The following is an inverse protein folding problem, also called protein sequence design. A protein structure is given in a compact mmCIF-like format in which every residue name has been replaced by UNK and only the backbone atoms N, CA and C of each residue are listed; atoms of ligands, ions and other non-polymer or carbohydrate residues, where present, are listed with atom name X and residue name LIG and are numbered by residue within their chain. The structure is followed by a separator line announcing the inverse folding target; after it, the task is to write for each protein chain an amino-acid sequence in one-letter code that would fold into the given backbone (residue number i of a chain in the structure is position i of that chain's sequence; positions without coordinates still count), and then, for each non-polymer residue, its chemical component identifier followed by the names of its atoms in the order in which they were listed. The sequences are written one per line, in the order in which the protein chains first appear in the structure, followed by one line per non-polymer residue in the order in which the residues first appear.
data_IF_028481678930
#
_entry.id   IF_028481678930
#
_cell.length_a   1.000
_cell.length_b   1.000
_cell.length_c   1.000
_cell.angle_alpha   90.00
_cell.angle_beta   90.00
_cell.angle_gamma   90.00
#
_symmetry.space_group_name_H-M   'P 1'
#
loop_
_entity.id
_entity.type
_entity.pdbx_description
1 polymer ?
#
# COMPACT_ATOMS: atom_id res chain seq x y z
N UNK A 1 -26.90 -7.73 -23.71
CA UNK A 1 -26.70 -8.01 -22.32
C UNK A 1 -25.30 -7.73 -21.23
N UNK A 2 -25.91 -6.48 -20.39
CA UNK A 2 -24.85 -5.44 -19.71
C UNK A 2 -24.03 -6.53 -18.95
N UNK A 3 -22.91 -6.33 -18.93
CA UNK A 3 -21.92 -6.93 -17.83
C UNK A 3 -22.05 -6.03 -16.44
N UNK A 4 -23.29 -6.58 -15.15
CA UNK A 4 -23.01 -6.03 -14.18
C UNK A 4 -21.41 -5.22 -13.66
N UNK A 5 -21.60 -3.95 -13.94
CA UNK A 5 -20.13 -3.18 -13.33
C UNK A 5 -19.04 -4.11 -12.41
N UNK A 6 -17.98 -4.39 -13.04
CA UNK A 6 -16.81 -4.78 -11.67
C UNK A 6 -16.74 -3.49 -11.14
N UNK A 7 -16.66 -4.33 -9.68
CA UNK A 7 -16.83 -3.25 -8.66
C UNK A 7 -14.87 -3.25 -8.40
N UNK A 8 -14.28 -1.78 -8.95
CA UNK A 8 -13.16 -1.87 -8.29
C UNK A 8 -13.14 -1.40 -7.00
N UNK A 9 -12.00 -2.55 -6.23
CA UNK A 9 -11.94 -2.48 -4.48
C UNK A 9 -10.37 -2.26 -3.88
N UNK A 10 -10.52 -0.96 -3.02
CA UNK A 10 -8.78 -0.83 -2.72
C UNK A 10 -8.89 -1.84 -1.09
N UNK A 11 -7.43 -2.07 -0.40
CA UNK A 11 -7.31 -2.67 1.03
C UNK A 11 -6.93 -1.52 1.54
N UNK A 12 -6.95 -1.76 2.77
CA UNK A 12 -7.45 -0.44 3.53
C UNK A 12 -7.19 -0.93 4.76
N UNK A 13 -6.11 -0.17 6.40
CA UNK A 13 -6.45 -0.77 7.67
C UNK A 13 -7.28 -0.43 7.93
N UNK A 14 -8.23 -0.80 8.46
CA UNK A 14 -9.61 -0.95 9.38
C UNK A 14 -9.56 -1.25 10.92
N UNK A 15 -10.67 -0.69 11.46
CA UNK A 15 -10.76 -0.64 12.92
C UNK A 15 -11.82 -1.21 13.27
N UNK A 16 -12.50 -1.93 13.97
CA UNK A 16 -13.48 -2.55 14.45
C UNK A 16 -13.71 -2.94 15.54
N UNK A 17 -14.82 -2.91 16.23
CA UNK A 17 -15.70 -3.15 17.36
C UNK A 17 -16.63 -4.78 16.94
N UNK A 18 -16.15 -4.92 18.14
CA UNK A 18 -17.37 -6.46 18.39
C UNK A 18 -19.17 -5.86 18.85
N UNK A 19 -19.88 -6.07 18.44
CA UNK A 19 -20.82 -6.04 18.82
C UNK A 19 -22.19 -6.46 19.22
N UNK A 20 -20.79 -7.51 20.12
CA UNK A 20 -21.53 -8.66 21.01
C UNK A 20 -21.35 -8.08 22.18
N UNK A 21 -22.51 -7.09 22.93
CA UNK A 21 -22.30 -7.00 24.31
C UNK A 21 -21.67 -7.85 25.41
N UNK A 22 -20.74 -9.52 25.26
CA UNK A 22 -20.21 -10.01 26.11
C UNK A 22 -18.80 -10.23 25.77
N UNK A 23 -18.19 -9.34 24.43
CA UNK A 23 -17.07 -9.51 24.28
C UNK A 23 -16.73 -8.26 24.13
N UNK A 24 -17.32 -6.93 23.74
CA UNK A 24 -16.60 -5.85 23.35
C UNK A 24 -15.76 -5.50 23.09
N UNK A 25 -14.96 -6.01 22.41
CA UNK A 25 -13.33 -6.42 21.73
C UNK A 25 -13.42 -4.82 20.80
N UNK A 26 -12.23 -4.42 20.77
CA UNK A 26 -11.73 -3.92 19.68
C UNK A 26 -10.22 -3.99 18.32
N UNK A 27 -10.43 -4.34 17.39
CA UNK A 27 -8.85 -4.35 16.74
C UNK A 27 -8.83 -3.68 15.55
N UNK A 28 -7.60 -3.79 15.24
CA UNK A 28 -6.94 -3.15 13.89
C UNK A 28 -6.85 -4.26 12.98
N UNK A 29 -6.99 -4.82 11.87
CA UNK A 29 -7.06 -5.39 10.53
C UNK A 29 -6.96 -4.79 9.39
N UNK A 30 -6.97 -5.47 8.21
CA UNK A 30 -7.10 -5.13 6.94
C UNK A 30 -8.87 -5.39 6.51
N UNK A 31 -9.29 -4.63 5.55
CA UNK A 31 -10.42 -5.00 4.62
C UNK A 31 -9.90 -4.46 3.13
N UNK A 32 -11.54 -4.76 2.20
CA UNK A 32 -11.33 -4.57 1.55
C UNK A 32 -12.86 -3.21 1.37
N UNK A 33 -12.54 -1.86 0.85
CA UNK A 33 -13.13 -1.10 0.31
C UNK A 33 -13.82 -0.91 -1.18
N UNK A 34 -14.88 -0.71 -1.74
CA UNK A 34 -15.21 -0.16 -3.50
C UNK A 34 -14.69 1.15 -3.01
N UNK A 35 -13.79 0.87 -4.74
CA UNK A 35 -13.47 2.02 -4.91
C UNK A 35 -14.54 3.46 -5.58
N UNK A 36 -14.43 4.65 -5.36
CA UNK A 36 -15.39 5.57 -5.71
C UNK A 36 -16.49 6.22 -4.80
N UNK A 37 -16.22 5.40 -3.53
CA UNK A 37 -16.67 5.79 -1.94
C UNK A 37 -15.38 6.66 -1.57
N UNK A 38 -15.72 7.56 -1.38
CA UNK A 38 -14.46 8.90 -0.41
C UNK A 38 -13.21 8.02 -0.16
N UNK A 39 -12.21 9.04 -0.76
CA UNK A 39 -10.53 9.07 -0.84
C UNK A 39 -10.33 8.63 0.42
N UNK A 40 -10.60 9.13 1.66
CA UNK A 40 -10.41 8.92 2.92
C UNK A 40 -11.85 9.31 4.04
N UNK A 41 -12.27 9.00 5.14
CA UNK A 41 -13.53 9.57 5.48
C UNK A 41 -13.99 8.74 7.37
N UNK A 42 -14.66 9.08 7.61
CA UNK A 42 -15.06 7.69 8.78
C UNK A 42 -16.11 7.03 8.39
N UNK A 43 -16.18 5.99 8.86
CA UNK A 43 -16.68 4.85 7.97
C UNK A 43 -18.14 5.34 8.14
N UNK A 44 -19.03 6.12 8.61
CA UNK A 44 -20.74 7.03 8.73
C UNK A 44 -20.74 6.95 7.17
N UNK A 45 -19.88 6.72 6.03
CA UNK A 45 -20.35 7.27 4.84
C UNK A 45 -20.23 5.86 3.80
N UNK A 46 -19.64 4.62 4.47
CA UNK A 46 -19.59 3.12 4.01
C UNK A 46 -21.69 2.54 4.24
N UNK A 47 -21.41 2.05 3.53
CA UNK A 47 -23.17 0.82 4.79
C UNK A 47 -22.67 -0.48 4.33
N UNK A 48 -22.82 -1.53 4.59
CA UNK A 48 -23.08 -3.02 4.83
C UNK A 48 -22.63 -3.31 3.35
N UNK A 49 -21.85 -3.97 2.86
CA UNK A 49 -21.79 -4.26 1.09
C UNK A 49 -20.80 -2.98 0.71
N UNK A 50 -20.58 -2.14 1.12
CA UNK A 50 -19.28 -1.32 0.49
C UNK A 50 -18.16 -1.93 0.89
N UNK A 51 -17.70 -2.78 1.94
CA UNK A 51 -16.61 -3.45 2.43
C UNK A 51 -17.01 -4.86 2.56
N UNK A 52 -15.75 -5.66 2.47
CA UNK A 52 -15.62 -7.33 3.29
C UNK A 52 -15.97 -6.94 5.22
N UNK A 53 -17.10 -7.91 5.72
CA UNK A 53 -17.29 -8.15 6.83
C UNK A 53 -15.69 -8.97 7.17
N UNK A 54 -15.41 -8.68 8.57
CA UNK A 54 -14.84 -9.40 9.26
C UNK A 54 -15.36 -10.04 10.55
N UNK A 55 -14.87 -11.07 10.77
CA UNK A 55 -15.31 -11.88 12.11
C UNK A 55 -14.65 -11.62 13.27
N UNK A 56 -14.90 -11.41 14.42
CA UNK A 56 -14.28 -11.01 15.77
C UNK A 56 -13.20 -12.09 16.10
N UNK A 57 -11.91 -11.74 16.26
CA UNK A 57 -10.71 -12.82 16.61
C UNK A 57 -11.16 -13.16 17.64
N UNK A 58 -11.77 -12.46 18.99
CA UNK A 58 -12.07 -12.91 20.18
C UNK A 58 -12.81 -13.86 20.54
N UNK A 59 -14.01 -14.18 19.97
CA UNK A 59 -15.62 -14.59 20.11
C UNK A 59 -16.21 -14.89 18.98
N UNK A 60 -15.72 -15.05 17.83
CA UNK A 60 -16.13 -15.58 16.62
C UNK A 60 -17.37 -14.91 15.77
N UNK A 61 -17.94 -14.04 16.39
CA UNK A 61 -19.19 -12.82 16.07
C UNK A 61 -18.92 -12.83 14.68
N UNK A 62 -20.09 -12.49 13.83
CA UNK A 62 -20.17 -12.26 12.28
C UNK A 62 -20.88 -10.43 12.67
N UNK A 63 -20.99 -10.36 13.46
CA UNK A 63 -22.03 -8.95 13.54
C UNK A 63 -21.14 -8.05 14.18
N UNK A 64 -20.26 -7.23 13.24
CA UNK A 64 -18.96 -5.92 14.07
C UNK A 64 -19.31 -5.26 13.05
N UNK A 65 -18.91 -4.09 13.41
CA UNK A 65 -18.65 -2.77 13.24
C UNK A 65 -17.31 -1.86 12.78
N UNK A 66 -17.63 -1.71 11.46
CA UNK A 66 -16.02 -1.11 10.95
C UNK A 66 -16.04 0.43 11.45
N UNK A 67 -15.54 0.88 12.04
CA UNK A 67 -15.24 2.02 12.88
C UNK A 67 -14.34 2.87 12.12
N UNK A 68 -13.38 2.66 11.59
CA UNK A 68 -12.66 3.51 10.79
C UNK A 68 -11.75 3.08 9.86
N UNK A 69 -11.85 3.45 8.82
CA UNK A 69 -10.45 3.18 7.66
C UNK A 69 -9.51 4.11 7.50
N UNK A 70 -8.39 3.31 6.87
CA UNK A 70 -7.75 4.67 6.54
C UNK A 70 -6.56 4.17 4.90
N UNK A 71 -5.34 4.38 4.59
CA UNK A 71 -4.21 3.94 3.99
C UNK A 71 -3.81 2.66 4.82
N UNK A 72 -3.44 1.65 3.97
CA UNK A 72 -2.66 0.16 4.45
C UNK A 72 -1.07 0.18 4.61
N UNK A 73 -0.60 0.10 5.78
CA UNK A 73 0.42 0.39 6.23
C UNK A 73 1.07 -0.76 7.29
N UNK A 74 2.55 -1.33 7.13
CA UNK A 74 3.30 -2.16 7.72
C UNK A 74 3.79 -1.20 8.42
N UNK A 75 4.16 -0.73 10.13
CA UNK A 75 4.72 -0.21 10.99
C UNK A 75 6.23 -0.56 10.92
N UNK A 76 6.66 -1.80 10.51
CA UNK A 76 7.91 -2.16 10.16
C UNK A 76 8.78 -1.66 8.93
N UNK A 77 8.02 -0.77 8.35
CA UNK A 77 8.35 0.02 6.95
C UNK A 77 8.34 1.37 7.26
N UNK A 78 8.17 1.61 8.84
CA UNK A 78 8.42 3.54 8.96
C UNK A 78 9.81 3.91 9.50
N UNK A 79 10.24 4.05 9.10
CA UNK A 79 11.74 5.02 9.60
C UNK A 79 11.38 6.02 10.24
N UNK A 80 12.28 6.26 11.14
CA UNK A 80 12.36 7.98 11.79
C UNK A 80 13.51 8.23 11.94
N UNK A 81 13.82 9.36 11.55
CA UNK A 81 14.98 10.50 11.08
C UNK A 81 15.58 10.76 12.34
N UNK A 82 16.54 11.50 12.31
CA UNK A 82 16.89 12.49 13.87
C UNK A 82 16.29 13.65 14.06
N UNK A 83 15.44 14.25 13.51
CA UNK A 83 14.26 15.21 13.23
C UNK A 83 13.26 14.71 13.70
N UNK A 84 13.23 13.23 14.26
CA UNK A 84 11.68 13.12 14.42
C UNK A 84 10.47 12.61 13.55
N UNK A 85 11.05 12.59 12.04
CA UNK A 85 10.08 12.46 11.00
C UNK A 85 9.92 11.41 11.01
N UNK A 86 8.58 10.83 10.72
CA UNK A 86 8.24 9.31 10.15
C UNK A 86 8.25 9.74 8.51
N UNK A 87 9.21 8.37 7.94
CA UNK A 87 9.02 8.25 6.85
C UNK A 87 8.52 6.98 6.58
N UNK A 88 7.78 6.48 5.62
CA UNK A 88 7.58 5.22 4.85
C UNK A 88 7.70 5.00 3.64
N UNK A 89 8.33 3.67 4.20
CA UNK A 89 8.99 2.55 2.90
C UNK A 89 8.07 2.23 1.90
N UNK A 90 7.91 2.62 0.62
CA UNK A 90 6.89 2.32 -0.75
C UNK A 90 7.87 1.78 -1.80
N UNK A 91 7.10 1.72 -2.75
CA UNK A 91 7.42 1.14 -3.98
C UNK A 91 6.72 2.51 -5.13
N UNK A 92 8.16 3.29 -5.60
CA UNK A 92 7.85 4.77 -6.48
C UNK A 92 8.44 4.37 -8.12
N UNK A 93 7.62 4.88 -8.57
CA UNK A 93 8.26 5.22 -10.29
C UNK A 93 8.47 6.83 -10.57
N UNK A 94 9.71 6.76 -11.14
CA UNK A 94 10.64 7.48 -11.52
C UNK A 94 11.07 7.81 -12.68
N UNK A 95 10.90 8.72 -13.07
CA UNK A 95 11.64 9.55 -14.62
C UNK A 95 12.89 10.63 -14.07
N UNK A 96 13.77 9.96 -15.33
CA UNK A 96 14.66 11.20 -15.43
C UNK A 96 14.27 12.03 -15.81
N UNK A 97 14.87 13.28 -15.04
CA UNK A 97 13.85 14.43 -15.73
C UNK A 97 15.25 15.34 -16.74
N UNK A 98 15.94 14.94 -16.64
CA UNK A 98 17.42 15.06 -18.03
C UNK A 98 16.75 15.07 -19.42
N UNK A 99 16.64 16.30 -20.09
CA UNK A 99 16.54 16.58 -21.55
C UNK A 99 17.11 15.27 -22.56
N UNK A 100 18.12 14.86 -21.98
CA UNK A 100 18.88 13.60 -22.61
C UNK A 100 18.79 12.00 -22.41
N UNK A 101 18.00 12.17 -21.04
CA UNK A 101 17.87 10.60 -20.73
C UNK A 101 16.25 10.52 -20.76
N UNK A 102 15.98 9.37 -21.61
CA UNK A 102 14.30 8.95 -21.32
C UNK A 102 14.55 7.96 -19.96
N UNK A 103 15.33 7.66 -19.57
CA UNK A 103 15.57 6.63 -18.29
C UNK A 103 14.07 6.33 -17.52
N UNK A 104 13.18 5.04 -17.27
CA UNK A 104 12.38 5.38 -16.07
C UNK A 104 12.64 4.18 -15.63
N UNK A 105 12.55 4.31 -14.04
CA UNK A 105 12.47 2.64 -13.10
C UNK A 105 11.53 2.90 -11.96
N UNK A 106 11.05 2.09 -11.96
CA UNK A 106 10.81 1.74 -10.05
C UNK A 106 11.49 1.14 -9.07
N UNK A 107 11.47 1.71 -8.35
CA UNK A 107 12.22 1.48 -6.71
C UNK A 107 11.24 1.07 -5.33
N UNK A 108 11.52 0.05 -4.87
CA UNK A 108 10.86 -0.52 -3.89
C UNK A 108 12.25 0.15 -2.92
N UNK A 109 12.50 1.14 -2.55
CA UNK A 109 13.11 1.74 -1.61
C UNK A 109 12.82 3.01 -1.66
N UNK A 110 11.93 3.52 -2.00
CA UNK A 110 11.13 4.77 -1.89
C UNK A 110 10.88 5.24 -0.56
N UNK A 111 11.10 6.55 -0.14
CA UNK A 111 10.74 6.41 1.28
C UNK A 111 10.04 7.83 0.94
N UNK A 112 8.63 8.20 1.77
CA UNK A 112 7.60 9.28 1.60
C UNK A 112 7.64 9.82 3.03
N UNK A 113 7.42 11.10 2.95
CA UNK A 113 6.46 11.34 4.94
C UNK A 113 6.01 10.28 5.05
N UNK A 114 5.65 9.95 5.94
CA UNK A 114 4.27 9.42 6.31
C UNK A 114 3.23 9.98 6.25
N UNK A 115 3.40 10.89 7.04
CA UNK A 115 1.96 12.16 6.82
C UNK A 115 1.03 12.31 5.58
N UNK A 116 1.99 12.73 4.73
CA UNK A 116 1.46 12.60 3.42
C UNK A 116 1.29 11.16 2.43
N UNK A 117 1.78 10.14 2.94
CA UNK A 117 1.27 8.96 2.83
C UNK A 117 -0.38 8.67 3.21
N UNK A 118 -0.01 9.25 4.58
CA UNK A 118 -1.54 9.36 5.09
C UNK A 118 -2.50 9.53 4.89
N UNK A 119 -2.18 11.19 4.32
CA UNK A 119 -3.18 11.80 3.48
C UNK A 119 -3.53 11.48 2.30
N UNK A 120 -2.91 10.48 1.32
CA UNK A 120 -3.56 10.16 0.56
C UNK A 120 -2.99 11.17 -0.33
N UNK A 121 -1.98 11.46 -0.23
CA UNK A 121 -1.25 12.69 -1.91
C UNK A 121 -0.78 12.05 -2.71
N UNK A 122 -0.97 12.59 -3.89
CA UNK A 122 -0.63 12.05 -4.91
C UNK A 122 0.81 12.60 -5.23
N UNK A 123 1.60 11.73 -6.24
CA UNK A 123 3.27 11.80 -6.08
C UNK A 123 3.40 13.18 -7.03
N UNK A 124 2.11 13.76 -7.84
CA UNK A 124 2.24 14.91 -8.99
C UNK A 124 2.55 16.23 -7.90
N UNK A 125 1.82 15.92 -6.64
CA UNK A 125 1.49 17.09 -5.43
C UNK A 125 2.41 16.76 -4.03
N UNK A 126 3.36 15.69 -4.33
CA UNK A 126 4.81 15.97 -3.12
C UNK A 126 5.91 16.94 -3.55
N UNK A 127 6.22 17.61 -2.77
CA UNK A 127 7.43 18.49 -2.78
C UNK A 127 8.51 17.80 -3.01
N UNK A 128 9.58 18.40 -3.06
CA UNK A 128 10.95 17.61 -2.96
C UNK A 128 11.48 16.82 -1.35
N UNK A 129 10.86 18.17 -0.57
CA UNK A 129 10.88 17.36 1.26
C UNK A 129 9.82 16.40 0.94
N UNK A 130 9.44 15.88 0.62
CA UNK A 130 8.40 15.28 1.25
C UNK A 130 8.45 13.70 0.88
N UNK A 131 9.67 13.76 0.21
CA UNK A 131 10.98 12.36 -0.22
C UNK A 131 11.41 11.87 -0.28
N UNK A 132 12.25 11.16 -0.66
CA UNK A 132 13.78 10.95 -0.55
C UNK A 132 14.18 10.50 -2.24
N UNK A 133 14.75 11.90 -2.64
CA UNK A 133 15.30 11.97 -4.01
C UNK A 133 16.02 10.57 -4.23
N UNK A 134 16.02 10.16 -5.47
CA UNK A 134 16.64 8.81 -5.73
C UNK A 134 17.28 9.15 -7.40
N UNK A 135 18.94 8.65 -7.15
CA UNK A 135 19.60 9.37 -8.74
C UNK A 135 19.71 8.14 -9.36
N UNK A 136 19.31 8.60 -11.32
CA UNK A 136 19.53 8.01 -12.37
C UNK A 136 20.63 7.16 -12.41
N UNK A 137 20.64 5.77 -12.40
CA UNK A 137 21.64 5.09 -12.60
C UNK A 137 21.99 5.24 -14.28
N UNK A 138 21.46 5.61 -15.27
CA UNK A 138 21.83 6.12 -16.70
C UNK A 138 23.22 7.37 -17.02
N UNK A 139 22.74 8.60 -16.12
CA UNK A 139 23.09 9.92 -16.05
C UNK A 139 23.60 10.61 -14.95
N UNK A 140 23.49 9.67 -14.16
CA UNK A 140 23.75 9.85 -12.54
C UNK A 140 23.24 11.50 -12.02
N UNK A 141 22.22 11.81 -12.86
CA UNK A 141 21.00 13.15 -12.72
C UNK A 141 20.50 12.70 -10.99
N UNK A 142 20.40 13.83 -10.24
CA UNK A 142 19.95 13.65 -9.01
C UNK A 142 18.72 14.57 -8.69
N UNK A 143 18.29 15.25 -9.72
CA UNK A 143 17.01 16.12 -9.41
C UNK A 143 15.87 15.04 -10.56
N UNK A 144 15.14 14.13 -10.11
CA UNK A 144 14.38 12.96 -11.11
C UNK A 144 12.62 13.29 -10.35
N UNK A 145 11.59 12.90 -11.07
CA UNK A 145 10.49 13.27 -10.71
C UNK A 145 10.20 11.80 -10.09
N UNK A 146 9.49 11.74 -9.02
CA UNK A 146 8.80 10.97 -8.68
C UNK A 146 7.57 10.84 -9.37
N UNK A 147 6.36 9.98 -10.05
CA UNK A 147 5.15 10.14 -11.01
C UNK A 147 4.49 9.43 -10.20
N UNK A 148 4.44 8.37 -9.25
CA UNK A 148 3.74 7.24 -9.02
C UNK A 148 4.16 7.02 -7.28
N UNK A 149 3.36 6.85 -6.78
CA UNK A 149 3.94 6.11 -4.90
C UNK A 149 2.49 4.78 -5.03
N UNK A 150 2.80 3.41 -4.65
CA UNK A 150 2.49 2.56 -4.70
C UNK A 150 2.44 1.87 -2.94
N UNK A 151 1.52 2.08 -2.23
CA UNK A 151 1.63 1.08 -1.20
C UNK A 151 1.44 -0.73 -1.72
N UNK A 152 1.44 -1.24 -2.62
CA UNK A 152 0.88 -2.63 -2.70
C UNK A 152 2.40 -2.97 -3.51
N UNK A 153 2.96 -4.69 -2.61
CA UNK A 153 3.92 -4.92 -2.92
C UNK A 153 3.72 -5.55 -4.70
N UNK A 154 4.12 -4.59 -5.40
CA UNK A 154 4.73 -5.76 -6.69
C UNK A 154 6.27 -6.13 -6.71
N UNK A 155 6.08 -7.37 -6.83
CA UNK A 155 7.36 -8.33 -6.70
C UNK A 155 7.79 -8.76 -8.11
N UNK A 156 8.79 -8.38 -8.98
CA UNK A 156 9.30 -9.39 -9.98
C UNK A 156 9.06 -10.77 -9.80
N UNK A 157 9.27 -11.04 -8.46
CA UNK A 157 9.36 -12.52 -7.94
C UNK A 157 8.31 -13.27 -7.55
N UNK A 158 6.90 -12.97 -8.65
CA UNK A 158 5.69 -14.13 -8.32
C UNK A 158 5.14 -13.68 -7.28
N UNK A 159 5.63 -13.27 -6.20
CA UNK A 159 4.34 -12.83 -5.01
C UNK A 159 3.94 -11.87 -5.66
N UNK A 160 3.08 -12.10 -6.74
CA UNK A 160 2.05 -10.97 -7.25
C UNK A 160 0.90 -11.64 -5.64
N UNK A 161 0.04 -10.76 -4.84
CA UNK A 161 -1.62 -11.20 -4.27
C UNK A 161 -2.55 -10.39 -5.47
N UNK A 162 -2.32 -11.11 -6.76
CA UNK A 162 -3.33 -10.81 -7.42
C UNK A 162 -4.62 -11.13 -6.75
N UNK A 163 -5.21 -10.29 -5.86
CA UNK A 163 -6.62 -10.36 -5.71
C UNK A 163 -7.42 -9.97 -6.47
N UNK A 164 -8.66 -10.81 -7.42
CA UNK A 164 -9.42 -10.40 -8.16
C UNK A 164 -10.02 -9.00 -8.07
N UNK A 165 -10.21 -8.39 -9.10
CA UNK A 165 -10.93 -6.98 -8.78
C UNK A 165 -12.48 -7.14 -8.66
N UNK A 166 -12.72 -8.32 -8.30
CA UNK A 166 -14.51 -8.32 -7.80
C UNK A 166 -14.78 -9.06 -6.38
N UNK A 167 -14.69 -8.30 -6.21
CA UNK A 167 -15.19 -8.21 -4.32
C UNK A 167 -15.88 -9.45 -4.01
N UNK A 168 -15.18 -10.65 -3.36
CA UNK A 168 -16.16 -11.95 -3.04
C UNK A 168 -15.37 -12.84 -3.77
N UNK A 169 -14.49 -12.94 -4.96
CA UNK A 169 -13.36 -14.37 -5.43
C UNK A 169 -12.42 -14.51 -4.61
N UNK A 170 -11.70 -14.87 -3.40
CA UNK A 170 -10.20 -15.43 -2.95
C UNK A 170 -9.56 -16.63 -4.06
N UNK A 171 -8.41 -16.04 -4.55
CA UNK A 171 -7.72 -17.03 -5.17
C UNK A 171 -6.41 -17.00 -4.67
N UNK A 172 -5.97 -17.50 -3.53
CA UNK A 172 -4.77 -17.57 -2.91
C UNK A 172 -3.85 -18.46 -4.29
N UNK A 173 -3.30 -17.72 -4.60
CA UNK A 173 -1.80 -18.57 -4.91
C UNK A 173 -0.95 -18.59 -3.97
N UNK A 174 -0.55 -18.89 -3.27
CA UNK A 174 0.81 -19.65 -2.56
C UNK A 174 1.48 -20.65 -3.56
N UNK A 175 2.70 -20.12 -4.18
CA UNK A 175 3.86 -20.46 -4.74
C UNK A 175 5.13 -19.98 -3.69
N UNK A 176 5.44 -20.93 -3.17
CA UNK A 176 6.62 -21.54 -2.53
C UNK A 176 8.09 -21.14 -3.19
N UNK A 177 8.11 -20.21 -2.79
CA UNK A 177 9.54 -20.22 -3.37
C UNK A 177 10.93 -20.91 -2.83
N UNK A 178 11.21 -21.85 -3.09
CA UNK A 178 12.57 -22.49 -2.36
C UNK A 178 13.99 -21.93 -3.65
N UNK A 179 14.64 -20.91 -2.85
CA UNK A 179 15.60 -20.73 -3.98
C UNK A 179 15.54 -19.34 -4.73
N UNK A 180 16.45 -18.24 -4.10
CA UNK A 180 16.94 -17.18 -4.85
C UNK A 180 17.51 -16.10 -3.58
N UNK A 181 18.21 -16.94 -2.88
CA UNK A 181 19.34 -15.66 -1.83
C UNK A 181 20.94 -16.23 -2.15
N UNK A 182 21.13 -16.51 -3.63
CA UNK A 182 22.77 -16.84 -3.71
C UNK A 182 23.17 -16.45 -4.74
N UNK A 183 22.83 -14.75 -5.26
CA UNK A 183 23.81 -14.73 -6.69
C UNK A 183 23.71 -13.02 -7.13
N UNK A 184 23.70 -12.25 -5.59
CA UNK A 184 24.19 -11.14 -5.85
C UNK A 184 24.94 -10.46 -4.45
N UNK A 185 25.99 -10.73 -4.69
CA UNK A 185 26.79 -10.82 -3.55
C UNK A 185 28.70 -11.12 -3.73
N UNK A 186 29.36 -10.76 -4.82
CA UNK A 186 30.73 -11.05 -5.05
C UNK A 186 31.20 -9.94 -6.21
N UNK A 187 31.41 -8.53 -5.91
CA UNK A 187 32.13 -8.36 -6.57
C UNK A 187 33.71 -8.35 -6.16
N UNK A 188 34.34 -9.50 -6.26
CA UNK A 188 35.64 -8.71 -6.31
C UNK A 188 36.94 -7.67 -6.50
N UNK A 189 37.51 -7.19 -5.21
CA UNK A 189 38.83 -6.07 -5.66
C UNK A 189 39.40 -7.07 -6.23
N UNK A 190 39.55 -5.83 -7.49
CA UNK A 190 40.94 -5.81 -8.15
C UNK A 190 42.02 -4.55 -7.65
#
# INVERSE_FOLDING_TARGET
MVNPKKKDCKRVLAKWTCSSDSCQNEWTGSTWILIGKNQEGTSEDLVKGDYIEQKCRTCDNKYNELTSYGPYFFERLIYEDEEKKKWYRVFGEWDCNRDTCTKKWTSSYTWVLLQKYLDGVLASDLNRGDYFMQYCKDCNNVNNKLNEVNSDIKTESGIVTFFDNNCGQFKVIETTLTKLYTSVGRAESS
#
